data_IF_440381235675
#
_entry.id   IF_440381235675
#
_cell.length_a   1.000
_cell.length_b   1.000
_cell.length_c   1.000
_cell.angle_alpha   90.00
_cell.angle_beta   90.00
_cell.angle_gamma   90.00
#
_symmetry.space_group_name_H-M   'P 1'
#
loop_
_entity.id
_entity.type
_entity.pdbx_description
1 polymer ?
#
# COMPACT_ATOMS: atom_id res chain seq x y z
N UNK A 1 -12.97 27.69 -7.28
CA UNK A 1 -11.89 26.63 -7.71
C UNK A 1 -11.83 26.04 -6.66
N UNK A 2 -12.69 24.53 -6.37
CA UNK A 2 -12.15 23.59 -5.39
C UNK A 2 -11.16 23.13 -5.93
N UNK A 3 -9.71 23.46 -4.46
CA UNK A 3 -8.35 22.74 -4.68
C UNK A 3 -8.58 21.70 -4.19
N UNK A 4 -8.51 20.46 -5.08
CA UNK A 4 -8.72 19.33 -4.94
C UNK A 4 -7.75 18.72 -3.57
N UNK A 5 -7.91 18.29 -2.20
CA UNK A 5 -7.84 17.99 -1.06
C UNK A 5 -6.67 16.78 -1.45
N UNK A 6 -6.52 16.28 -2.64
CA UNK A 6 -6.08 14.90 -2.76
C UNK A 6 -4.70 15.28 -3.33
N UNK A 7 -4.31 16.39 -4.09
CA UNK A 7 -3.13 16.49 -4.88
C UNK A 7 -1.54 17.12 -3.74
N UNK A 8 -1.84 17.30 -2.58
CA UNK A 8 -0.45 17.65 -1.49
C UNK A 8 -0.49 16.95 -0.56
N UNK A 9 -1.32 15.97 -0.25
CA UNK A 9 -0.47 14.65 0.27
C UNK A 9 0.88 13.68 0.10
N UNK A 10 1.98 14.15 0.80
CA UNK A 10 2.80 12.67 0.14
C UNK A 10 2.06 11.16 1.33
N UNK A 11 1.77 10.02 0.69
CA UNK A 11 0.95 9.53 1.53
C UNK A 11 2.53 8.47 1.65
N UNK A 12 2.13 8.03 2.61
CA UNK A 12 2.84 6.80 3.70
C UNK A 12 3.04 5.67 2.64
N UNK A 13 4.14 6.11 2.25
CA UNK A 13 4.49 4.29 1.28
C UNK A 13 5.12 3.34 1.66
N UNK A 14 4.98 1.94 1.18
CA UNK A 14 5.90 0.75 1.96
C UNK A 14 5.90 0.00 0.80
N UNK A 15 6.96 -0.69 0.35
CA UNK A 15 7.67 -1.22 -0.89
C UNK A 15 7.42 -2.71 -0.25
N UNK A 16 6.71 -3.32 -0.74
CA UNK A 16 6.69 -5.34 0.00
C UNK A 16 7.47 -5.97 -1.27
N UNK A 17 8.44 -5.42 -2.26
CA UNK A 17 8.47 -5.76 -3.44
C UNK A 17 7.11 -6.69 -4.48
N UNK A 18 6.81 -7.11 -3.53
CA UNK A 18 5.49 -7.89 -4.71
C UNK A 18 4.30 -6.92 -4.85
N UNK A 19 4.23 -5.90 -3.71
CA UNK A 19 3.19 -4.60 -3.73
C UNK A 19 3.87 -3.68 -3.28
N UNK A 20 3.13 -2.05 -3.73
CA UNK A 20 3.19 -0.90 -3.07
C UNK A 20 2.27 -0.29 -2.42
N UNK A 21 2.39 -0.37 -1.17
CA UNK A 21 0.98 0.33 -0.32
C UNK A 21 1.09 1.88 -0.09
N UNK A 22 0.19 2.97 -0.25
CA UNK A 22 0.22 3.78 -0.64
C UNK A 22 -0.97 4.30 0.92
N UNK A 23 -0.84 5.00 1.89
CA UNK A 23 -1.71 5.59 2.69
C UNK A 23 -1.76 6.75 2.71
N UNK A 24 -3.04 7.19 2.47
CA UNK A 24 -3.08 8.55 2.14
C UNK A 24 -4.22 8.91 3.84
N UNK A 25 -3.46 9.61 4.56
CA UNK A 25 -3.80 9.77 5.94
C UNK A 25 -5.21 11.10 5.89
N UNK A 26 -5.06 11.87 5.25
CA UNK A 26 -6.08 13.10 5.00
C UNK A 26 -7.58 12.53 3.98
N UNK A 27 -7.22 11.82 3.03
CA UNK A 27 -7.86 10.91 2.49
C UNK A 27 -8.90 9.98 2.82
N UNK A 28 -8.21 9.32 3.53
CA UNK A 28 -8.15 8.05 4.84
C UNK A 28 -8.67 7.25 3.89
N UNK A 29 -7.69 6.68 3.08
CA UNK A 29 -7.76 5.57 1.64
C UNK A 29 -6.50 4.93 1.83
N UNK A 30 -6.33 4.06 1.37
CA UNK A 30 -5.14 2.84 1.62
C UNK A 30 -5.45 2.49 0.34
N UNK A 31 -4.41 2.78 -0.78
CA UNK A 31 -3.77 2.44 -2.17
C UNK A 31 -3.28 1.35 -1.74
N UNK A 32 -3.21 0.04 -2.50
CA UNK A 32 -2.54 -1.36 -3.13
C UNK A 32 -2.07 -1.41 -4.04
N UNK A 33 -1.13 -1.24 -4.53
CA UNK A 33 -0.40 -1.55 -6.18
C UNK A 33 0.06 -2.62 -6.06
N UNK A 34 -0.53 -3.73 -6.74
CA UNK A 34 -0.02 -4.55 -7.62
C UNK A 34 1.29 -4.69 -8.48
N UNK A 35 2.59 -5.36 -7.49
CA UNK A 35 3.51 -5.14 -9.21
C UNK A 35 3.75 -6.58 -9.96
N UNK A 36 3.62 -6.05 -11.56
CA UNK A 36 4.16 -7.43 -11.95
C UNK A 36 5.96 -7.93 -12.15
N UNK A 37 5.84 -8.72 -11.39
CA UNK A 37 6.97 -9.62 -10.84
C UNK A 37 7.25 -10.32 -12.25
N UNK A 38 6.80 -10.49 -13.59
CA UNK A 38 7.01 -11.28 -14.34
C UNK A 38 8.69 -10.61 -15.47
N UNK A 39 8.55 -9.35 -15.05
CA UNK A 39 9.60 -8.64 -15.59
C UNK A 39 10.38 -7.91 -14.49
N UNK A 40 11.04 -8.14 -13.62
CA UNK A 40 11.43 -7.70 -12.31
C UNK A 40 12.17 -6.46 -13.00
N UNK A 41 12.88 -6.32 -13.83
CA UNK A 41 13.68 -4.76 -14.37
C UNK A 41 12.51 -3.63 -14.28
N UNK A 42 11.26 -4.24 -14.60
CA UNK A 42 10.09 -3.37 -15.39
C UNK A 42 9.26 -2.70 -14.32
N UNK A 43 9.47 -3.95 -13.27
CA UNK A 43 8.53 -3.13 -11.80
C UNK A 43 6.82 -2.81 -11.72
N UNK A 44 6.47 -3.03 -13.00
CA UNK A 44 5.73 -2.39 -13.34
C UNK A 44 4.04 -2.58 -12.75
N UNK A 45 3.68 -1.18 -12.28
CA UNK A 45 2.00 -1.60 -11.52
C UNK A 45 1.03 -2.19 -12.75
N UNK A 46 0.38 -3.65 -12.25
CA UNK A 46 -0.35 -3.77 -13.33
C UNK A 46 -2.24 -3.84 -12.32
N UNK A 47 -2.25 -3.66 -11.52
CA UNK A 47 -3.35 -3.21 -10.74
C UNK A 47 -3.34 -2.15 -9.39
N UNK A 48 -3.99 -1.43 -9.31
CA UNK A 48 -4.45 -0.35 -8.25
C UNK A 48 -5.80 -1.17 -7.65
N UNK A 49 -5.72 -1.38 -6.20
CA UNK A 49 -7.02 -1.57 -5.82
C UNK A 49 -6.75 -0.19 -4.67
N UNK A 50 -8.01 0.82 -4.26
CA UNK A 50 -8.05 1.41 -3.16
C UNK A 50 -9.02 1.25 -1.99
N UNK A 51 -8.87 1.66 -0.77
CA UNK A 51 -9.66 0.90 -0.18
C UNK A 51 -9.67 1.80 0.97
N UNK A 52 -11.00 2.08 1.25
CA UNK A 52 -11.58 3.42 2.64
C UNK A 52 -10.88 2.77 3.60
N UNK A 53 -10.25 3.25 4.77
CA UNK A 53 -10.44 3.23 6.15
C UNK A 53 -11.56 3.11 7.01
N UNK A 54 -12.26 3.34 6.93
CA UNK A 54 -13.81 3.41 6.95
C UNK A 54 -14.20 1.75 7.19
N UNK A 55 -14.30 1.13 6.04
CA UNK A 55 -14.74 -0.45 4.96
C UNK A 55 -13.64 -0.95 6.46
N UNK A 56 -11.79 -0.82 6.05
CA UNK A 56 -10.91 -1.86 6.18
C UNK A 56 -11.12 -1.36 7.92
N UNK A 57 -11.49 -0.58 8.53
CA UNK A 57 -11.75 -0.94 9.98
C UNK A 57 -12.64 -1.59 10.44
N UNK A 58 -13.83 -1.79 9.54
CA UNK A 58 -14.39 -2.67 10.19
C UNK A 58 -14.32 -4.36 9.70
N UNK A 59 -13.51 -4.22 9.05
CA UNK A 59 -12.69 -5.79 8.72
C UNK A 59 -11.41 -6.02 9.26
N UNK A 60 -11.30 -6.35 10.69
CA UNK A 60 -10.39 -6.64 11.57
C UNK A 60 -9.35 -7.68 11.31
N UNK A 61 -9.86 -9.11 10.50
CA UNK A 61 -9.16 -9.80 9.58
C UNK A 61 -8.07 -8.89 8.43
N UNK A 62 -8.56 -8.25 7.79
CA UNK A 62 -7.68 -7.59 6.63
C UNK A 62 -6.71 -6.41 7.02
N UNK A 63 -7.13 -5.58 8.50
CA UNK A 63 -5.78 -5.57 9.10
C UNK A 63 -4.51 -6.35 9.65
N UNK A 64 -5.09 -7.67 10.08
CA UNK A 64 -4.37 -8.50 10.58
C UNK A 64 -3.66 -9.10 9.33
N UNK A 65 -3.99 -9.54 8.02
CA UNK A 65 -3.02 -9.88 6.75
C UNK A 65 -2.20 -8.34 6.61
N UNK A 66 -2.57 -7.39 6.55
CA UNK A 66 -1.62 -6.56 6.07
C UNK A 66 -0.31 -5.95 7.33
N UNK A 67 -0.61 -6.71 7.76
CA UNK A 67 0.27 -6.64 9.42
C UNK A 67 1.07 -7.65 8.99
N UNK A 68 0.68 -8.49 8.83
CA UNK A 68 1.48 -9.79 8.51
C UNK A 68 2.56 -9.75 7.22
N UNK A 69 1.87 -9.34 6.27
CA UNK A 69 2.10 -8.29 5.07
C UNK A 69 3.24 -7.68 5.09
N UNK A 70 3.64 -6.69 6.18
CA UNK A 70 4.38 -5.82 6.93
C UNK A 70 5.40 -6.10 7.60
N UNK A 71 4.92 -7.29 8.12
CA UNK A 71 6.49 -7.97 9.53
C UNK A 71 6.96 -8.74 8.82
N UNK A 72 6.90 -9.67 7.59
CA UNK A 72 7.61 -10.62 6.59
C UNK A 72 8.70 -9.92 6.27
N UNK A 73 8.27 -8.59 6.12
CA UNK A 73 9.45 -7.93 4.94
C UNK A 73 10.66 -7.16 6.13
N UNK A 74 10.00 -7.05 7.50
CA UNK A 74 11.18 -6.93 8.41
C UNK A 74 12.36 -7.73 8.40
N UNK A 75 11.70 -8.55 8.52
CA UNK A 75 12.45 -10.50 9.07
C UNK A 75 13.09 -10.55 7.91
N UNK A 76 13.42 -9.66 6.14
CA UNK A 76 14.48 -10.34 5.12
C UNK A 76 15.17 -9.30 5.14
N UNK A 77 15.12 -8.06 6.34
CA UNK A 77 16.50 -7.27 5.87
C UNK A 77 17.58 -6.98 6.73
N UNK A 78 17.56 -8.14 7.56
CA UNK A 78 18.37 -8.68 8.33
C UNK A 78 19.66 -9.65 8.08
N UNK A 79 19.90 -9.86 6.98
CA UNK A 79 20.80 -11.00 6.57
C UNK A 79 21.96 -10.33 5.47
N UNK A 80 22.40 -8.84 4.97
CA UNK A 80 23.36 -8.52 4.36
C UNK A 80 24.32 -7.53 4.85
#
# INVERSE_FOLDING_TARGET
MEQYYWQTEEPKSADTKRNILCFYQKAKVLQVRLIDLKHPEERKTVRTVSIDLAELREHPEAIALLHQALSSIESTDERI
#
